data_IF_782952035538
#
_entry.id   IF_782952035538
#
_cell.length_a   1.000
_cell.length_b   1.000
_cell.length_c   1.000
_cell.angle_alpha   90.00
_cell.angle_beta   90.00
_cell.angle_gamma   90.00
#
_symmetry.space_group_name_H-M   'P 1'
#
loop_
_entity.id
_entity.type
_entity.pdbx_description
1 polymer ?
#
# COMPACT_ATOMS: atom_id res chain seq x y z
N UNK A 1 -20.53 -18.04 -24.73
CA UNK A 1 -20.64 -17.43 -24.22
C UNK A 1 -20.50 -17.74 -22.89
N UNK A 2 -21.64 -18.56 -22.55
CA UNK A 2 -22.24 -19.57 -21.74
C UNK A 2 -20.85 -20.22 -21.07
N UNK A 3 -20.13 -21.02 -21.73
CA UNK A 3 -18.85 -21.82 -21.38
C UNK A 3 -17.72 -21.16 -20.73
N UNK A 4 -17.51 -19.31 -21.19
CA UNK A 4 -16.68 -18.54 -20.37
C UNK A 4 -17.14 -18.08 -19.38
N UNK A 5 -18.52 -17.98 -18.93
CA UNK A 5 -19.12 -17.52 -17.51
C UNK A 5 -18.60 -18.51 -16.79
N UNK A 6 -19.13 -19.86 -17.16
CA UNK A 6 -19.23 -21.11 -16.45
C UNK A 6 -17.62 -20.67 -15.50
N UNK A 7 -16.52 -20.92 -17.02
CA UNK A 7 -14.99 -20.96 -16.67
C UNK A 7 -14.90 -20.09 -15.20
N UNK A 8 -15.02 -18.47 -15.55
CA UNK A 8 -14.86 -17.47 -15.04
C UNK A 8 -15.87 -17.51 -13.62
N UNK A 9 -16.97 -18.09 -13.32
CA UNK A 9 -16.98 -18.38 -11.82
C UNK A 9 -16.47 -19.75 -11.43
N UNK A 10 -16.16 -20.73 -12.08
CA UNK A 10 -15.08 -21.59 -11.18
C UNK A 10 -14.04 -21.32 -10.67
N UNK A 11 -13.24 -20.40 -11.56
CA UNK A 11 -12.14 -19.56 -10.87
C UNK A 11 -12.06 -18.49 -10.48
N UNK A 12 -13.28 -18.11 -9.91
CA UNK A 12 -13.50 -16.57 -9.73
C UNK A 12 -12.26 -15.92 -8.71
N UNK A 13 -11.62 -17.04 -7.85
CA UNK A 13 -10.60 -16.40 -6.70
C UNK A 13 -9.10 -16.51 -7.62
N UNK A 14 -8.77 -16.58 -9.09
CA UNK A 14 -8.00 -16.11 -10.01
C UNK A 14 -8.06 -14.92 -10.11
N UNK A 15 -9.05 -13.99 -10.02
CA UNK A 15 -9.41 -13.06 -10.26
C UNK A 15 -9.35 -11.63 -9.37
N UNK A 16 -8.83 -10.61 -9.78
CA UNK A 16 -8.61 -9.49 -8.71
C UNK A 16 -9.93 -8.88 -8.11
N UNK A 17 -10.48 -9.18 -6.84
CA UNK A 17 -12.04 -8.50 -6.44
C UNK A 17 -11.53 -7.38 -4.97
N UNK A 18 -11.87 -6.73 -4.98
CA UNK A 18 -12.21 -5.58 -3.95
C UNK A 18 -12.64 -5.97 -2.67
N UNK A 19 -12.74 -7.29 -2.34
CA UNK A 19 -12.91 -7.91 -0.85
C UNK A 19 -11.78 -9.11 -0.86
N UNK A 20 -11.11 -9.17 -1.50
CA UNK A 20 -9.90 -10.12 -1.13
C UNK A 20 -8.46 -9.36 -0.77
N UNK A 21 -8.06 -9.43 0.47
CA UNK A 21 -6.99 -8.72 0.89
C UNK A 21 -5.48 -9.85 -0.12
N UNK A 22 -4.95 -8.44 -0.93
CA UNK A 22 -3.67 -8.71 -1.71
C UNK A 22 -2.76 -9.53 -0.93
N UNK A 23 -2.59 -9.30 0.32
CA UNK A 23 -1.86 -9.80 1.65
C UNK A 23 -1.95 -11.69 1.50
N UNK A 24 -3.00 -11.66 0.56
CA UNK A 24 -3.17 -13.73 0.98
C UNK A 24 -2.54 -14.76 0.05
N UNK A 25 -1.26 -13.59 -0.93
CA UNK A 25 -0.60 -14.58 -1.63
C UNK A 25 0.76 -14.85 -0.59
N UNK A 26 0.89 -16.16 -0.10
CA UNK A 26 2.25 -16.46 0.36
C UNK A 26 3.46 -16.99 -0.43
N UNK A 27 4.85 -16.70 0.29
CA UNK A 27 6.09 -16.92 -0.65
C UNK A 27 6.18 -16.21 -1.49
N UNK A 28 6.25 -14.81 -1.57
CA UNK A 28 6.49 -13.52 -2.31
C UNK A 28 7.01 -12.36 -1.19
N UNK A 29 7.21 -13.07 -0.16
CA UNK A 29 7.89 -12.14 1.59
C UNK A 29 9.68 -11.34 0.62
N UNK A 30 9.53 -10.57 0.77
CA UNK A 30 11.21 -9.95 0.37
C UNK A 30 11.59 -9.44 1.28
N UNK A 31 12.78 -10.04 1.84
CA UNK A 31 13.81 -9.71 2.78
C UNK A 31 14.52 -8.33 2.22
N UNK A 32 14.38 -7.13 3.06
CA UNK A 32 15.18 -6.03 2.86
C UNK A 32 16.65 -5.88 3.23
N UNK A 33 17.60 -6.41 3.00
CA UNK A 33 18.70 -5.83 4.18
C UNK A 33 19.73 -4.56 3.60
N UNK A 34 19.27 -4.16 5.12
CA UNK A 34 20.29 -2.75 4.29
C UNK A 34 21.44 -2.96 4.56
N UNK A 35 22.33 -2.18 3.72
CA UNK A 35 24.10 -2.26 3.80
C UNK A 35 24.56 -0.98 4.84
N UNK A 36 23.99 -0.68 5.52
CA UNK A 36 24.22 0.50 6.42
C UNK A 36 23.65 0.48 8.03
N UNK A 37 24.11 1.24 8.55
CA UNK A 37 23.79 1.14 10.22
C UNK A 37 23.29 2.41 10.37
N UNK A 38 22.14 2.26 11.28
CA UNK A 38 21.12 3.05 12.51
C UNK A 38 22.32 4.86 12.52
N UNK A 39 21.22 5.88 12.00
CA UNK A 39 19.87 6.13 11.61
C UNK A 39 19.79 6.72 10.02
N UNK A 40 19.63 5.64 9.17
CA UNK A 40 19.65 5.60 8.01
C UNK A 40 18.24 5.23 7.68
N UNK A 41 17.25 5.76 7.03
CA UNK A 41 17.44 7.01 6.43
C UNK A 41 17.22 7.82 7.47
N UNK A 42 18.47 9.41 7.35
CA UNK A 42 17.92 10.35 8.29
C UNK A 42 16.64 11.15 8.64
N UNK A 43 15.94 11.30 9.52
CA UNK A 43 15.22 11.58 10.38
C UNK A 43 14.57 12.79 10.01
N UNK A 44 13.45 12.53 9.10
CA UNK A 44 12.89 13.74 8.31
C UNK A 44 12.78 15.23 9.21
N UNK A 45 13.78 15.93 8.96
CA UNK A 45 13.87 17.47 9.42
C UNK A 45 12.46 18.07 8.61
N UNK A 46 12.32 17.96 8.19
CA UNK A 46 10.73 18.72 7.41
C UNK A 46 9.41 18.08 7.28
N UNK A 47 8.29 18.92 8.07
CA UNK A 47 7.04 18.08 7.78
C UNK A 47 6.67 17.64 6.73
N UNK A 48 5.78 16.45 6.32
CA UNK A 48 4.90 15.87 5.32
C UNK A 48 4.68 17.62 4.52
N UNK A 49 4.65 17.39 3.31
CA UNK A 49 3.96 18.45 2.26
C UNK A 49 2.46 18.34 2.42
N UNK A 50 2.17 19.93 2.88
CA UNK A 50 0.28 20.16 2.97
C UNK A 50 -0.01 20.02 1.46
N UNK A 51 -0.75 18.77 1.29
CA UNK A 51 -1.41 18.40 0.23
C UNK A 51 -2.71 19.56 0.39
N UNK A 52 -2.92 19.89 -1.10
CA UNK A 52 -4.44 20.83 -0.69
C UNK A 52 -5.91 20.21 -0.20
N UNK A 53 -6.86 20.42 0.24
CA UNK A 53 -8.09 19.85 0.93
C UNK A 53 -8.47 18.94 -0.21
N UNK A 54 -8.39 18.88 -1.31
CA UNK A 54 -9.22 17.96 -2.46
C UNK A 54 -8.06 16.84 -2.46
N UNK A 55 -7.03 17.17 -2.90
CA UNK A 55 -5.93 16.39 -2.73
C UNK A 55 -5.49 14.83 -1.70
N UNK A 56 -5.75 15.78 -0.39
CA UNK A 56 -6.12 15.10 1.08
C UNK A 56 -7.42 14.10 1.22
N UNK A 57 -8.42 14.70 0.39
CA UNK A 57 -9.54 13.84 0.42
C UNK A 57 -9.39 13.08 -0.52
N UNK A 58 -8.84 12.87 -1.76
CA UNK A 58 -8.27 11.85 -2.48
C UNK A 58 -7.56 10.78 -1.89
N UNK A 59 -6.48 11.31 -1.33
CA UNK A 59 -5.31 10.63 -0.61
C UNK A 59 -6.26 9.38 0.54
N UNK A 60 -6.89 9.97 1.22
CA UNK A 60 -7.40 9.82 2.81
C UNK A 60 -8.36 8.23 1.72
N UNK A 61 -9.20 8.49 0.81
CA UNK A 61 -9.76 7.52 0.25
C UNK A 61 -8.82 6.20 -0.16
N UNK A 62 -7.80 6.58 -1.29
CA UNK A 62 -6.68 5.41 -1.45
C UNK A 62 -5.98 4.70 -0.03
N UNK A 63 -5.90 5.10 0.60
CA UNK A 63 -5.18 5.16 1.44
C UNK A 63 -6.00 3.92 2.41
N UNK A 64 -7.55 4.04 2.53
CA UNK A 64 -8.86 3.48 3.39
C UNK A 64 -8.46 2.03 2.54
N UNK A 65 -8.86 2.13 1.08
CA UNK A 65 -8.75 1.49 0.49
C UNK A 65 -7.78 0.24 -0.01
N UNK A 66 -6.11 0.78 0.21
CA UNK A 66 -5.38 -0.06 0.39
C UNK A 66 -5.01 -0.41 1.86
N UNK A 67 -5.74 -0.09 2.80
CA UNK A 67 -5.74 -0.40 4.03
C UNK A 67 -6.72 -1.79 4.29
N UNK A 68 -7.60 -1.98 3.84
CA UNK A 68 -8.67 -2.78 3.19
C UNK A 68 -8.24 -3.94 2.56
N UNK A 69 -7.62 -3.66 1.54
CA UNK A 69 -6.81 -4.90 0.73
C UNK A 69 -5.82 -5.84 1.44
N UNK A 70 -5.16 -5.06 2.75
CA UNK A 70 -4.30 -5.76 3.48
C UNK A 70 -2.76 -5.02 3.27
N UNK A 71 -2.81 -4.05 2.52
CA UNK A 71 -1.23 -3.38 1.69
C UNK A 71 -0.66 -2.52 2.55
N UNK A 72 -1.21 -1.84 3.76
CA UNK A 72 -0.80 -0.75 4.69
C UNK A 72 -1.80 -1.33 5.88
N UNK A 73 -1.09 -1.50 6.66
CA UNK A 73 -1.19 -2.03 8.26
C UNK A 73 -0.95 -0.68 8.91
N UNK A 74 -1.57 0.33 10.07
CA UNK A 74 -2.12 0.88 11.26
C UNK A 74 -0.38 0.21 12.28
N UNK A 75 0.56 0.72 12.45
CA UNK A 75 1.95 0.62 13.65
C UNK A 75 1.26 1.37 14.75
N UNK A 76 1.35 0.66 15.39
CA UNK A 76 1.04 1.39 17.14
C UNK A 76 2.05 1.57 17.30
N UNK A 77 1.95 2.20 18.29
CA UNK A 77 3.28 3.35 19.23
C UNK A 77 4.29 1.92 19.64
N UNK A 78 3.94 0.65 19.99
CA UNK A 78 4.74 -0.32 20.44
C UNK A 78 5.01 -1.49 19.07
N UNK A 79 4.71 -1.20 17.89
CA UNK A 79 5.18 -2.09 16.63
C UNK A 79 6.55 -1.58 16.68
N UNK A 80 7.25 -2.90 17.02
CA UNK A 80 8.76 -2.29 15.96
C UNK A 80 8.47 -1.88 14.77
N UNK A 81 9.23 -0.78 14.52
CA UNK A 81 9.74 -0.50 12.96
C UNK A 81 10.96 -0.07 12.39
N UNK A 82 11.35 -1.29 12.11
CA UNK A 82 13.00 -1.38 11.74
C UNK A 82 13.05 0.01 11.30
N UNK A 83 12.50 0.52 9.70
CA UNK A 83 12.58 1.27 9.53
C UNK A 83 11.59 2.83 9.16
N UNK A 84 11.80 4.05 9.22
CA UNK A 84 10.64 4.90 8.56
C UNK A 84 11.48 5.78 7.94
N UNK A 85 10.80 5.73 6.75
CA UNK A 85 10.96 6.76 5.15
C UNK A 85 10.11 7.41 5.04
N UNK A 86 10.16 8.79 4.43
CA UNK A 86 9.44 10.12 3.57
C UNK A 86 8.73 8.77 2.85
N UNK A 87 7.78 9.10 2.50
CA UNK A 87 6.68 9.30 1.57
C UNK A 87 6.58 10.47 0.62
N UNK A 88 6.81 10.26 -0.91
CA UNK A 88 6.46 11.58 -1.45
C UNK A 88 5.34 10.69 -3.04
N UNK A 89 4.06 11.58 -2.51
CA UNK A 89 3.03 11.30 -3.20
C UNK A 89 2.94 12.49 -4.19
N UNK A 90 3.15 12.01 -6.20
CA UNK A 90 2.72 12.79 -7.02
C UNK A 90 1.65 12.44 -7.51
N UNK A 91 0.52 13.58 -7.79
CA UNK A 91 -0.20 13.13 -9.05
C UNK A 91 0.23 13.84 -10.25
N UNK A 92 0.64 13.27 -11.78
CA UNK A 92 0.56 13.99 -12.44
C UNK A 92 -0.92 14.00 -13.19
N UNK A 93 -1.37 15.17 -13.35
CA UNK A 93 -2.04 16.01 -13.99
C UNK A 93 -1.54 15.67 -15.40
N UNK A 94 -2.49 15.38 -16.11
CA UNK A 94 -2.14 15.47 -17.73
C UNK A 94 -2.77 16.51 -18.35
N UNK A 95 -1.99 18.09 -17.78
CA UNK A 95 -1.73 18.70 -18.53
C UNK A 95 -0.51 19.23 -19.36
#
# INVERSE_FOLDING_TARGET
MEKLIEISFQYREAFASDNEALRAIKGHQVEIIFNVEIPYPPLLGRTAYTATPSTREALETHIYELMKLGVLENVTHNGEVEVTMPLIITCHNDK
#
